data_IF_630006254684
#
_entry.id   IF_630006254684
#
_cell.length_a   1.000
_cell.length_b   1.000
_cell.length_c   1.000
_cell.angle_alpha   90.00
_cell.angle_beta   90.00
_cell.angle_gamma   90.00
#
_symmetry.space_group_name_H-M   'P 1'
#
loop_
_entity.id
_entity.type
_entity.pdbx_description
1 polymer ?
#
# COMPACT_ATOMS: atom_id res chain seq x y z
N UNK A 1 2.34 30.86 22.69
CA UNK A 1 1.61 29.80 23.85
C UNK A 1 0.59 28.72 23.32
N UNK A 2 -0.57 29.56 23.13
CA UNK A 2 -1.33 29.07 22.36
C UNK A 2 -1.55 29.36 21.30
N UNK A 3 -1.20 30.40 20.60
CA UNK A 3 -1.32 30.85 19.37
C UNK A 3 0.12 29.46 18.01
N UNK A 4 1.45 28.89 19.13
CA UNK A 4 2.33 28.30 19.02
C UNK A 4 1.61 26.62 18.70
N UNK A 5 1.07 26.59 19.88
CA UNK A 5 0.11 25.11 19.94
C UNK A 5 -0.72 25.09 18.88
N UNK A 6 -1.51 25.87 18.45
CA UNK A 6 -2.39 25.50 17.14
C UNK A 6 -1.78 25.61 16.35
N UNK A 7 -0.36 26.65 16.00
CA UNK A 7 0.33 26.01 14.49
C UNK A 7 0.79 24.59 14.64
N UNK A 8 0.99 24.09 15.34
CA UNK A 8 1.80 22.82 15.68
C UNK A 8 1.10 22.12 15.03
N UNK A 9 -0.67 22.31 15.90
CA UNK A 9 -1.64 20.96 15.71
C UNK A 9 -2.03 21.28 14.49
N UNK A 10 -2.11 22.20 13.53
CA UNK A 10 -2.78 23.04 12.31
C UNK A 10 -1.53 21.91 11.65
N UNK A 11 -0.41 21.89 11.63
CA UNK A 11 0.83 20.77 10.73
C UNK A 11 0.99 19.38 11.06
N UNK A 12 0.67 18.77 12.30
CA UNK A 12 0.69 17.46 12.44
C UNK A 12 -0.93 16.98 11.46
N UNK A 13 -1.96 18.01 11.44
CA UNK A 13 -3.27 17.54 10.88
C UNK A 13 -3.23 17.82 9.58
N UNK A 14 -2.15 18.83 9.18
CA UNK A 14 -2.17 18.74 7.47
C UNK A 14 -0.91 17.52 6.85
N UNK A 15 0.01 17.20 8.14
CA UNK A 15 0.71 16.04 7.53
C UNK A 15 -0.04 14.39 7.65
N UNK A 16 -0.32 14.41 8.88
CA UNK A 16 -1.44 13.53 8.52
C UNK A 16 -2.46 13.19 7.33
N UNK A 17 -2.82 14.48 7.17
CA UNK A 17 -4.42 14.10 6.14
C UNK A 17 -3.56 13.97 4.32
N UNK A 18 -1.74 14.39 4.37
CA UNK A 18 -1.19 14.14 3.42
C UNK A 18 -0.96 12.65 3.09
N UNK A 19 -0.22 12.28 4.41
CA UNK A 19 0.13 10.91 4.54
C UNK A 19 -1.58 9.51 4.23
N UNK A 20 -2.67 10.46 4.20
CA UNK A 20 -3.81 9.21 4.20
C UNK A 20 -3.93 9.37 2.89
N UNK A 21 -3.81 9.94 2.03
CA UNK A 21 -4.02 9.80 0.85
C UNK A 21 -2.65 8.89 -0.10
N UNK A 22 -3.40 8.04 -0.45
CA UNK A 22 -2.34 6.92 -1.56
C UNK A 22 -3.56 6.83 -2.74
N UNK A 23 -2.17 6.42 -3.19
CA UNK A 23 -2.89 5.96 -5.15
C UNK A 23 -2.24 4.94 -5.65
N UNK A 24 -3.37 4.21 -6.13
CA UNK A 24 -2.33 3.40 -7.53
C UNK A 24 -2.72 2.74 -8.88
N UNK A 25 -1.99 2.28 -9.33
CA UNK A 25 -2.22 1.74 -11.18
C UNK A 25 -3.28 1.22 -11.03
N UNK A 26 -3.69 0.91 -12.02
CA UNK A 26 -4.70 0.18 -12.03
C UNK A 26 -4.36 -1.50 -12.39
N UNK A 27 -3.35 -1.73 -12.61
CA UNK A 27 -2.46 -2.79 -12.59
C UNK A 27 -2.18 -3.30 -11.51
N UNK A 28 -2.27 -2.60 -9.96
CA UNK A 28 -1.95 -3.19 -8.96
C UNK A 28 -3.49 -2.90 -7.85
N UNK A 29 -3.16 -4.14 -7.37
CA UNK A 29 -4.31 -3.89 -6.19
C UNK A 29 -4.01 -4.03 -4.93
N UNK A 30 -4.36 -2.95 -4.10
CA UNK A 30 -3.79 -2.69 -2.70
C UNK A 30 -4.39 -3.54 -1.80
N UNK A 31 -3.72 -4.29 -0.67
CA UNK A 31 -4.15 -4.98 -0.25
C UNK A 31 -3.85 -4.28 0.94
N UNK A 32 -4.71 -3.65 2.01
CA UNK A 32 -5.06 -3.30 3.19
C UNK A 32 -4.60 -4.58 4.50
N UNK A 33 -3.60 -3.94 4.71
CA UNK A 33 -3.67 -4.77 6.83
C UNK A 33 -3.83 -3.61 7.90
N UNK A 34 -4.89 -3.74 8.63
CA UNK A 34 -5.11 -3.38 9.93
C UNK A 34 -4.84 -4.41 11.23
N UNK A 35 -3.45 -3.26 11.91
CA UNK A 35 -3.28 -3.80 13.16
C UNK A 35 -2.64 -5.24 12.60
N UNK A 36 -2.17 -5.81 11.86
CA UNK A 36 -1.41 -7.08 11.39
C UNK A 36 -2.65 -8.39 10.80
N UNK A 37 -4.15 -7.68 10.78
CA UNK A 37 -5.28 -8.53 10.23
C UNK A 37 -5.47 -7.80 8.86
N UNK A 38 -5.99 -8.47 8.01
CA UNK A 38 -6.37 -8.53 6.72
C UNK A 38 -7.35 -8.01 6.94
N UNK A 39 -8.04 -6.56 6.47
CA UNK A 39 -8.95 -5.18 6.49
C UNK A 39 -10.28 -5.91 5.04
N UNK A 40 -9.44 -5.09 4.07
CA UNK A 40 -10.18 -5.34 2.43
C UNK A 40 -8.90 -4.97 1.65
N UNK A 41 -9.36 -5.20 0.47
CA UNK A 41 -8.52 -5.24 -0.90
C UNK A 41 -9.27 -4.05 -1.33
N UNK A 42 -8.49 -2.43 -1.88
CA UNK A 42 -8.72 -1.11 -2.33
C UNK A 42 -8.49 -1.89 -4.25
N UNK A 43 -9.54 -1.41 -5.01
CA UNK A 43 -9.21 -1.04 -6.31
C UNK A 43 -7.86 -0.31 -6.19
N UNK A 44 -7.84 -0.24 -7.33
CA UNK A 44 -6.85 0.70 -8.41
C UNK A 44 -7.26 2.64 -8.25
N UNK A 45 -6.65 3.31 -7.86
CA UNK A 45 -7.34 4.62 -8.04
C UNK A 45 -6.79 5.54 -6.68
N UNK A 46 -7.48 6.51 -6.05
CA UNK A 46 -7.40 7.50 -5.00
C UNK A 46 -8.19 6.98 -4.10
N UNK A 47 -7.54 6.68 -2.75
CA UNK A 47 -7.77 6.10 -1.23
C UNK A 47 -7.17 6.63 0.26
N UNK A 48 -8.05 6.73 0.55
CA UNK A 48 -7.77 6.96 2.17
C UNK A 48 -7.61 5.38 2.65
N UNK A 49 -6.09 5.94 3.08
CA UNK A 49 -5.50 4.99 4.08
C UNK A 49 -5.13 5.34 5.93
N UNK A 50 -5.02 4.88 6.97
CA UNK A 50 -4.46 5.28 7.98
C UNK A 50 -3.38 5.14 8.11
N UNK A 51 -2.13 6.17 7.74
CA UNK A 51 -0.78 6.33 7.63
C UNK A 51 0.17 5.07 8.67
N UNK A 52 -0.59 4.98 10.22
CA UNK A 52 0.30 4.49 11.38
C UNK A 52 -0.39 3.02 11.57
N UNK A 53 -1.63 2.93 11.27
CA UNK A 53 -2.05 1.88 11.48
C UNK A 53 -2.07 0.91 10.64
N UNK A 54 -2.59 1.20 9.07
CA UNK A 54 -2.51 0.41 8.34
C UNK A 54 -1.94 0.27 7.02
N UNK A 55 -1.50 -0.93 7.15
CA UNK A 55 0.28 -1.70 6.32
C UNK A 55 -0.80 -1.97 4.95
N UNK A 56 0.24 -1.56 3.84
CA UNK A 56 -0.52 -1.40 2.07
C UNK A 56 0.85 -2.47 1.21
N UNK A 57 -0.34 -3.53 0.68
CA UNK A 57 0.78 -4.33 -0.01
C UNK A 57 0.27 -4.68 -1.34
N UNK A 58 1.19 -3.68 -2.32
CA UNK A 58 0.69 -3.58 -3.71
C UNK A 58 1.07 -4.95 -4.33
N UNK A 59 0.20 -5.50 -5.21
CA UNK A 59 -0.08 -7.04 -5.68
C UNK A 59 0.27 -6.46 -7.13
N UNK A 60 0.65 -6.96 -8.17
CA UNK A 60 0.62 -7.37 -9.70
C UNK A 60 -0.54 -7.93 -10.01
N UNK A 61 -1.35 -7.64 -10.70
CA UNK A 61 -2.45 -8.73 -11.45
C UNK A 61 -1.70 -9.05 -12.48
N UNK A 62 -0.60 -8.46 -13.04
CA UNK A 62 -0.28 -9.67 -14.34
C UNK A 62 0.19 -10.87 -14.65
N UNK A 63 0.10 -11.84 -15.48
CA UNK A 63 0.51 -12.83 -15.27
C UNK A 63 2.14 -12.71 -15.45
N UNK A 64 2.89 -13.20 -14.72
CA UNK A 64 4.14 -13.39 -14.86
C UNK A 64 4.40 -15.02 -15.39
N UNK A 65 4.74 -15.00 -17.06
CA UNK A 65 4.96 -16.11 -17.41
C UNK A 65 6.62 -16.67 -16.88
N UNK A 66 6.77 -17.35 -16.06
CA UNK A 66 8.08 -17.97 -15.70
C UNK A 66 8.46 -19.13 -16.79
N UNK A 67 9.48 -18.62 -17.24
CA UNK A 67 10.24 -19.82 -18.37
C UNK A 67 10.84 -20.81 -17.20
N UNK A 68 10.82 -21.99 -17.47
CA UNK A 68 10.99 -23.02 -16.72
C UNK A 68 12.25 -23.49 -18.06
N UNK A 69 12.90 -23.59 -17.60
CA UNK A 69 14.90 -24.42 -18.42
C UNK A 69 13.85 -25.63 -18.03
N UNK A 70 13.50 -26.26 -19.10
CA UNK A 70 13.59 -27.94 -19.52
C UNK A 70 14.68 -28.81 -19.09
N UNK A 71 14.91 -28.87 -17.88
CA UNK A 71 16.01 -29.98 -17.02
C UNK A 71 15.97 -31.01 -18.10
N UNK A 72 17.20 -30.77 -19.10
CA UNK A 72 17.83 -31.84 -19.63
C UNK A 72 17.92 -33.43 -18.81
N UNK A 73 17.01 -34.13 -18.61
CA UNK A 73 16.83 -35.48 -18.37
C UNK A 73 17.94 -36.18 -18.39
N UNK A 74 18.92 -36.20 -17.33
CA UNK A 74 20.18 -37.07 -16.89
C UNK A 74 20.02 -38.26 -17.26
N UNK A 75 20.64 -38.89 -18.57
CA UNK A 75 20.89 -40.43 -19.11
C UNK A 75 22.06 -40.40 -18.59
N UNK A 76 21.71 -41.42 -17.40
CA UNK A 76 22.70 -42.91 -16.92
C UNK A 76 23.93 -42.85 -17.65
#
# INVERSE_FOLDING_TARGET
MLTTVSLLILLILIVLLSASLKMNFEYHKSVIFRLGRFSHVRGPGVYLTIPIIDQIKQVDRRTITVDIESQDTFNN
#
